data_IF_277595623492
#
_entry.id   IF_277595623492
#
_cell.length_a   1.000
_cell.length_b   1.000
_cell.length_c   1.000
_cell.angle_alpha   90.00
_cell.angle_beta   90.00
_cell.angle_gamma   90.00
#
_symmetry.space_group_name_H-M   'P 1'
#
loop_
_entity.id
_entity.type
_entity.pdbx_description
1 polymer ?
#
# COMPACT_ATOMS: atom_id res chain seq x y z
N UNK A 1 -2.98 -13.30 5.62
CA UNK A 1 -4.03 -12.79 4.68
C UNK A 1 -3.79 -14.27 3.61
N UNK A 2 -4.46 -14.63 2.59
CA UNK A 2 -4.61 -16.17 1.81
C UNK A 2 -3.20 -15.93 1.17
N UNK A 3 -2.53 -14.89 1.04
CA UNK A 3 -1.01 -14.93 0.30
C UNK A 3 -0.24 -14.78 0.99
N UNK A 4 0.15 -14.83 2.44
CA UNK A 4 1.11 -15.21 3.65
C UNK A 4 0.35 -15.51 4.63
N UNK A 5 1.40 -16.01 5.47
CA UNK A 5 1.30 -16.54 7.34
C UNK A 5 2.28 -15.83 8.19
N UNK A 6 2.09 -15.39 8.94
CA UNK A 6 3.01 -14.67 9.46
C UNK A 6 2.70 -15.72 11.13
N UNK A 7 3.88 -16.01 11.93
CA UNK A 7 4.06 -16.99 12.82
C UNK A 7 4.87 -16.29 13.78
N UNK A 8 5.46 -16.81 15.02
CA UNK A 8 6.30 -16.09 15.54
C UNK A 8 6.37 -15.05 15.97
N UNK A 9 5.61 -13.82 16.13
CA UNK A 9 5.70 -12.60 16.08
C UNK A 9 6.21 -12.24 17.44
N UNK A 10 7.76 -11.77 17.23
CA UNK A 10 8.04 -11.30 18.83
C UNK A 10 8.49 -9.72 18.88
N UNK A 11 8.05 -9.10 19.06
CA UNK A 11 8.16 -7.46 19.99
C UNK A 11 8.97 -7.26 21.20
N UNK A 12 10.45 -6.69 21.39
CA UNK A 12 10.77 -6.34 22.17
C UNK A 12 10.93 -4.94 22.28
N UNK A 13 10.69 -4.76 23.52
CA UNK A 13 10.64 -3.15 23.66
C UNK A 13 11.16 -3.20 25.27
N UNK A 14 11.96 -2.08 25.65
CA UNK A 14 12.41 -1.50 27.26
C UNK A 14 11.74 -0.90 27.60
N UNK A 15 10.62 -0.59 26.88
CA UNK A 15 9.12 -0.03 27.34
C UNK A 15 7.85 -0.83 27.37
N UNK A 16 6.87 0.04 28.03
CA UNK A 16 5.64 -0.61 27.83
C UNK A 16 4.67 -0.59 26.64
N UNK A 17 4.66 -1.50 25.83
CA UNK A 17 3.80 -1.48 24.54
C UNK A 17 2.52 -2.34 24.58
N UNK A 18 1.44 -1.65 23.62
CA UNK A 18 0.41 -2.17 23.41
C UNK A 18 0.15 -2.74 22.12
N UNK A 19 -0.71 -3.47 21.44
CA UNK A 19 -1.30 -3.76 20.12
C UNK A 19 -2.69 -3.20 19.98
N UNK A 20 -2.73 -2.63 18.66
CA UNK A 20 -3.69 -2.26 18.49
C UNK A 20 -4.34 -2.56 16.91
N UNK A 21 -5.25 -2.15 16.72
CA UNK A 21 -6.21 -2.43 15.28
C UNK A 21 -6.69 -1.24 14.39
N UNK A 22 -6.30 -1.02 13.72
CA UNK A 22 -7.24 0.30 12.71
C UNK A 22 -8.42 -0.02 13.05
N UNK A 23 -9.25 0.99 13.01
CA UNK A 23 -11.09 0.42 13.04
C UNK A 23 -11.72 0.32 11.63
N UNK A 24 -10.64 0.99 10.65
CA UNK A 24 -11.34 0.80 9.25
C UNK A 24 -10.65 -0.57 8.42
N UNK A 25 -9.28 -0.36 8.61
CA UNK A 25 -8.95 -1.49 7.46
C UNK A 25 -7.83 -2.58 8.83
N UNK A 26 -8.29 -2.73 9.81
CA UNK A 26 -7.95 -3.92 10.79
C UNK A 26 -6.10 -3.69 10.26
N UNK A 27 -5.68 -3.30 10.21
CA UNK A 27 -3.95 -3.11 10.18
C UNK A 27 -3.48 -3.55 11.88
N UNK A 28 -3.07 -4.00 11.99
CA UNK A 28 -2.43 -4.66 13.55
C UNK A 28 -0.99 -3.57 13.65
N UNK A 29 -0.93 -3.08 14.78
CA UNK A 29 -0.07 -1.92 15.03
C UNK A 29 0.65 -2.15 16.79
N UNK A 30 1.92 -1.50 16.49
CA UNK A 30 2.42 -1.76 17.86
C UNK A 30 2.61 -0.28 18.37
N UNK A 31 2.15 0.15 19.41
CA UNK A 31 2.49 1.77 20.51
C UNK A 31 3.47 1.24 21.57
N UNK A 32 4.44 1.97 21.65
CA UNK A 32 5.03 2.46 22.59
C UNK A 32 5.25 3.48 23.12
N UNK A 33 5.35 3.65 24.20
CA UNK A 33 5.13 4.94 25.57
C UNK A 33 6.61 4.58 26.03
N UNK A 34 7.45 6.00 25.92
CA UNK A 34 8.92 6.30 26.94
C UNK A 34 8.39 7.65 27.83
N UNK A 35 8.61 7.78 29.03
CA UNK A 35 8.45 8.94 29.90
C UNK A 35 10.01 9.42 29.85
N UNK A 36 10.30 10.78 30.00
CA UNK A 36 10.95 11.35 30.95
C UNK A 36 11.81 10.87 31.78
N UNK A 37 12.76 10.72 32.40
CA UNK A 37 14.65 10.98 31.17
C UNK A 37 13.97 9.97 30.36
N UNK A 38 14.33 10.04 28.98
CA UNK A 38 13.90 9.10 27.63
C UNK A 38 15.59 9.33 27.50
N UNK A 39 16.21 7.40 27.94
CA UNK A 39 17.16 7.45 27.78
C UNK A 39 17.48 6.81 25.96
N UNK A 40 18.80 6.39 24.96
CA UNK A 40 18.81 5.91 23.87
C UNK A 40 18.28 4.25 23.60
N UNK A 41 17.21 3.80 22.96
CA UNK A 41 16.75 2.76 23.04
C UNK A 41 15.89 2.46 21.36
N UNK A 42 16.17 0.65 21.65
CA UNK A 42 15.58 0.00 20.85
C UNK A 42 14.63 -0.39 20.59
N UNK A 43 13.31 -0.53 19.75
CA UNK A 43 12.34 -1.08 19.53
C UNK A 43 12.67 -2.34 18.24
N UNK A 44 12.64 -3.85 18.78
CA UNK A 44 12.73 -4.64 17.73
C UNK A 44 11.33 -5.37 17.34
N UNK A 45 10.69 -5.58 16.21
CA UNK A 45 9.97 -6.46 15.81
C UNK A 45 10.39 -8.18 14.83
N UNK A 46 9.77 -9.07 15.32
CA UNK A 46 10.26 -10.23 14.04
C UNK A 46 9.19 -10.84 14.35
N UNK A 47 8.99 -11.38 13.13
CA UNK A 47 8.17 -12.87 12.76
C UNK A 47 8.49 -13.58 11.42
N UNK A 48 8.42 -14.72 11.67
CA UNK A 48 8.74 -15.97 10.47
C UNK A 48 7.48 -15.52 9.49
N UNK A 49 7.55 -15.81 8.49
CA UNK A 49 6.76 -15.58 7.25
C UNK A 49 6.71 -16.75 6.05
N UNK A 50 5.86 -17.27 6.18
CA UNK A 50 5.25 -18.35 4.74
C UNK A 50 4.82 -17.58 3.41
N UNK A 51 5.50 -17.10 2.18
CA UNK A 51 4.33 -16.29 1.44
C UNK A 51 4.52 -16.98 0.27
N UNK A 52 3.16 -17.16 -0.77
CA UNK A 52 2.94 -17.46 -1.89
C UNK A 52 2.65 -16.56 -3.18
N UNK A 53 2.77 -16.89 -4.27
CA UNK A 53 2.58 -16.03 -4.93
C UNK A 53 0.88 -15.22 -5.08
N UNK A 54 0.70 -14.39 -5.79
CA UNK A 54 -0.84 -13.30 -5.47
C UNK A 54 -1.41 -13.69 -6.71
N UNK A 55 -2.60 -14.39 -6.86
CA UNK A 55 -3.48 -14.17 -7.53
C UNK A 55 -4.51 -13.65 -7.20
N UNK A 56 -5.42 -13.88 -7.60
CA UNK A 56 -7.02 -13.23 -7.99
C UNK A 56 -7.69 -14.02 -6.41
N UNK A 57 -8.08 -13.11 -5.83
CA UNK A 57 -9.16 -13.20 -4.62
C UNK A 57 -10.33 -13.28 -4.65
N UNK A 58 -11.05 -14.68 -4.69
CA UNK A 58 -12.71 -14.25 -4.37
C UNK A 58 -12.75 -13.75 -2.98
N UNK A 59 -13.73 -12.79 -3.50
CA UNK A 59 -14.52 -12.22 -1.94
C UNK A 59 -15.59 -11.93 -2.38
N UNK A 60 -16.97 -12.37 -1.79
CA UNK A 60 -17.77 -11.38 -1.75
C UNK A 60 -17.77 -10.32 -0.65
N UNK A 61 -17.94 -8.96 -1.83
CA UNK A 61 -17.86 -7.87 -0.97
C UNK A 61 -19.11 -7.12 -0.51
N UNK A 62 -19.67 -6.93 0.89
CA UNK A 62 -20.66 -6.39 1.11
C UNK A 62 -20.99 -4.94 0.83
N UNK A 63 -21.61 -4.25 0.94
CA UNK A 63 -21.96 -2.73 0.22
C UNK A 63 -21.29 -2.33 1.50
N UNK A 64 -20.84 -2.16 2.84
CA UNK A 64 -20.42 -1.30 3.06
C UNK A 64 -18.46 -1.35 2.99
N UNK A 65 -18.15 -2.76 3.00
CA UNK A 65 -16.79 -2.75 2.12
C UNK A 65 -16.20 -2.51 0.74
N UNK A 66 -17.73 -2.74 -0.07
CA UNK A 66 -17.95 -1.95 -1.55
C UNK A 66 -17.51 -0.09 -1.56
N UNK A 67 -18.72 0.45 -0.38
CA UNK A 67 -18.39 1.71 -0.26
C UNK A 67 -16.96 2.13 0.34
N UNK A 68 -16.55 1.45 1.26
CA UNK A 68 -15.12 1.77 1.82
C UNK A 68 -14.26 1.79 0.88
N UNK A 69 -14.15 1.16 -0.18
CA UNK A 69 -13.13 1.02 -1.52
C UNK A 69 -13.25 1.75 -2.44
N UNK A 70 -14.94 2.39 -2.60
CA UNK A 70 -14.98 3.54 -3.47
C UNK A 70 -15.06 4.80 -3.05
N UNK A 71 -15.03 5.14 -1.82
CA UNK A 71 -14.56 6.39 -1.30
C UNK A 71 -13.03 7.37 -1.70
N UNK A 72 -13.19 8.41 -1.87
CA UNK A 72 -12.04 9.45 -1.81
C UNK A 72 -11.77 9.14 -0.37
N UNK A 73 -10.13 9.49 -0.33
CA UNK A 73 -9.87 9.32 0.47
C UNK A 73 -8.48 11.06 0.05
N UNK A 74 -8.11 11.01 1.19
CA UNK A 74 -6.83 12.22 1.16
C UNK A 74 -6.39 13.12 -0.27
N UNK A 75 -5.39 11.91 -0.63
CA UNK A 75 -4.69 11.60 -1.31
C UNK A 75 -4.83 11.28 -2.57
N UNK A 76 -6.45 11.00 -2.64
CA UNK A 76 -7.26 10.33 -3.82
C UNK A 76 -8.19 10.84 -3.92
N UNK A 77 -8.72 12.25 -4.45
CA UNK A 77 -9.73 12.45 -3.86
C UNK A 77 -10.77 12.61 -5.27
N UNK A 78 -12.15 12.47 -5.34
CA UNK A 78 -12.83 13.31 -6.61
C UNK A 78 -12.15 14.55 -7.39
N UNK A 79 -12.18 13.82 -9.21
CA UNK A 79 -11.74 15.02 -9.68
C UNK A 79 -12.16 14.92 -11.08
N UNK A 80 -12.93 16.06 -11.60
CA UNK A 80 -13.09 16.10 -13.06
C UNK A 80 -12.71 15.50 -14.03
N UNK A 81 -11.24 15.32 -13.80
CA UNK A 81 -9.94 14.84 -14.68
C UNK A 81 -9.91 13.64 -14.71
N UNK A 82 -10.00 12.84 -13.89
CA UNK A 82 -10.49 11.42 -13.79
C UNK A 82 -12.12 10.76 -14.00
N UNK A 83 -12.78 11.59 -14.10
CA UNK A 83 -14.24 11.34 -14.65
C UNK A 83 -13.67 11.46 -16.25
N UNK A 84 -13.08 12.27 -16.89
CA UNK A 84 -12.74 12.27 -17.78
C UNK A 84 -11.63 11.09 -18.40
N UNK A 85 -11.09 11.30 -17.88
CA UNK A 85 -10.01 9.63 -18.14
C UNK A 85 -11.13 8.64 -18.15
N UNK A 86 -11.92 8.55 -17.42
CA UNK A 86 -11.99 7.44 -17.33
C UNK A 86 -13.03 6.85 -18.09
N UNK A 87 -14.30 8.18 -18.54
CA UNK A 87 -15.03 8.22 -19.84
C UNK A 87 -14.49 7.22 -21.22
N UNK A 88 -13.22 8.04 -21.61
CA UNK A 88 -12.56 7.81 -22.83
C UNK A 88 -11.53 6.20 -22.13
N UNK A 89 -11.09 6.12 -21.24
CA UNK A 89 -10.55 5.07 -21.44
C UNK A 89 -11.63 3.87 -21.18
N UNK A 90 -12.68 3.79 -19.86
CA UNK A 90 -13.33 2.47 -20.10
C UNK A 90 -13.90 2.27 -21.40
N UNK A 91 -14.73 1.17 -21.21
CA UNK A 91 -15.47 0.52 -22.35
C UNK A 91 -16.50 0.16 -21.95
N UNK A 92 -17.45 0.02 -22.69
CA UNK A 92 -18.49 -0.98 -22.40
C UNK A 92 -18.20 -2.76 -22.06
N UNK A 93 -16.93 -2.72 -22.04
CA UNK A 93 -16.71 -4.44 -21.44
C UNK A 93 -16.73 -4.62 -20.08
N UNK A 94 -16.75 -5.93 -19.68
CA UNK A 94 -16.64 -6.07 -18.61
C UNK A 94 -15.37 -5.25 -17.04
N UNK A 95 -16.11 -5.64 -15.90
CA UNK A 95 -15.07 -4.81 -14.89
C UNK A 95 -13.56 -5.18 -15.75
N UNK A 96 -13.32 -6.50 -15.82
CA UNK A 96 -11.91 -6.21 -15.53
C UNK A 96 -11.42 -6.31 -17.31
N UNK A 97 -12.21 -6.28 -18.09
CA UNK A 97 -11.48 -5.59 -19.48
C UNK A 97 -11.26 -3.71 -19.27
N UNK A 98 -12.30 -3.48 -18.05
CA UNK A 98 -12.32 -1.73 -17.88
C UNK A 98 -10.82 -1.77 -16.80
N UNK A 99 -10.95 -2.81 -15.78
CA UNK A 99 -9.73 -2.77 -14.97
C UNK A 99 -8.26 -2.49 -16.07
N UNK A 100 -8.61 -3.33 -16.95
CA UNK A 100 -7.25 -3.52 -17.70
C UNK A 100 -6.48 -2.70 -18.61
N UNK A 101 -8.09 -1.94 -19.07
CA UNK A 101 -7.94 -0.46 -19.83
C UNK A 101 -7.52 0.50 -18.78
N UNK A 102 -7.44 0.94 -18.13
CA UNK A 102 -7.11 1.61 -16.32
C UNK A 102 -5.41 1.05 -16.20
N UNK A 103 -5.19 -0.24 -16.37
CA UNK A 103 -3.81 -0.52 -15.65
C UNK A 103 -2.97 -0.13 -16.84
N UNK A 104 -3.83 -0.33 -18.33
CA UNK A 104 -2.31 0.16 -19.43
C UNK A 104 -2.27 1.77 -19.48
N UNK A 105 -3.55 2.12 -19.65
CA UNK A 105 -3.87 3.62 -19.30
C UNK A 105 -2.66 4.13 -18.30
N UNK A 106 -2.59 3.58 -17.15
CA UNK A 106 -1.77 4.46 -16.36
C UNK A 106 -0.68 4.10 -16.73
N UNK A 107 -0.03 2.67 -16.88
CA UNK A 107 1.17 2.40 -17.50
C UNK A 107 2.01 3.24 -18.39
N UNK A 108 1.20 3.66 -19.57
CA UNK A 108 1.32 4.29 -20.51
C UNK A 108 1.36 5.70 -20.09
N UNK A 109 0.66 6.29 -19.29
CA UNK A 109 0.66 7.80 -18.90
C UNK A 109 1.97 8.00 -17.77
N UNK A 110 2.19 6.87 -16.86
CA UNK A 110 3.21 7.56 -16.05
C UNK A 110 5.09 7.18 -16.52
N UNK A 111 5.84 7.19 -15.75
CA UNK A 111 7.01 7.03 -16.05
C UNK A 111 7.76 6.59 -14.33
N UNK A 112 8.57 5.51 -14.13
CA UNK A 112 9.12 5.65 -12.76
C UNK A 112 10.60 6.72 -12.89
N UNK A 113 10.30 7.63 -12.63
CA UNK A 113 11.06 8.55 -11.96
C UNK A 113 11.18 9.26 -10.67
N UNK A 114 12.04 9.34 -9.56
CA UNK A 114 12.07 9.92 -8.40
C UNK A 114 13.08 11.41 -8.82
N UNK A 115 13.24 11.69 -9.47
CA UNK A 115 13.80 12.86 -9.71
C UNK A 115 12.80 13.91 -9.81
N UNK A 116 13.22 15.52 -9.05
CA UNK A 116 12.31 16.00 -8.32
C UNK A 116 12.41 16.30 -6.91
N UNK A 117 11.21 16.90 -6.82
CA UNK A 117 10.49 16.96 -5.41
C UNK A 117 8.69 16.86 -5.63
N UNK A 118 8.14 16.03 -4.79
CA UNK A 118 6.56 15.58 -4.61
C UNK A 118 5.99 14.60 -4.98
N UNK A 119 6.96 13.43 -5.03
CA UNK A 119 6.51 12.32 -5.46
C UNK A 119 6.90 11.61 -4.40
N UNK A 120 6.01 10.15 -4.51
CA UNK A 120 6.21 9.15 -3.22
C UNK A 120 5.21 9.90 -2.09
N UNK A 121 4.22 10.83 -2.20
CA UNK A 121 3.32 11.20 -1.88
C UNK A 121 2.13 10.19 -1.98
N UNK A 122 1.89 9.84 -3.30
CA UNK A 122 0.41 9.45 -3.48
C UNK A 122 -0.52 9.94 -3.85
N UNK A 123 -0.71 11.74 -4.32
CA UNK A 123 -1.19 12.23 -4.28
C UNK A 123 -1.57 12.59 -6.03
N UNK A 124 -2.41 11.83 -6.23
CA UNK A 124 -3.10 11.42 -7.65
C UNK A 124 -3.63 12.21 -8.56
N UNK A 125 -3.59 14.00 -7.79
CA UNK A 125 -3.60 15.00 -8.87
C UNK A 125 -2.43 15.31 -9.38
N UNK A 126 -1.38 15.18 -8.80
CA UNK A 126 -0.47 15.34 -8.87
C UNK A 126 0.37 14.52 -10.08
N UNK A 127 0.13 12.87 -9.40
CA UNK A 127 0.79 12.16 -10.63
C UNK A 127 -0.53 12.80 -11.82
N UNK A 128 -0.98 12.74 -11.95
CA UNK A 128 -2.10 13.23 -13.36
C UNK A 128 -1.35 14.46 -13.75
N UNK A 129 -0.51 15.48 -13.18
CA UNK A 129 -0.34 16.24 -13.89
C UNK A 129 1.20 16.13 -14.43
N UNK A 130 2.00 15.57 -13.54
CA UNK A 130 3.82 15.39 -13.64
C UNK A 130 3.70 13.71 -14.43
N UNK A 131 2.90 13.05 -14.74
CA UNK A 131 3.14 11.60 -15.14
C UNK A 131 4.07 10.97 -14.71
N UNK A 132 4.92 11.39 -13.22
CA UNK A 132 5.99 10.77 -12.99
C UNK A 132 5.80 10.90 -11.68
N UNK A 133 6.79 9.67 -11.10
CA UNK A 133 6.89 9.53 -9.94
C UNK A 133 7.34 8.02 -8.76
N UNK A 134 6.92 7.31 -7.89
CA UNK A 134 7.16 5.68 -7.75
C UNK A 134 6.04 5.12 -7.64
N UNK A 135 6.05 4.18 -6.98
CA UNK A 135 4.93 2.85 -6.85
C UNK A 135 3.85 3.65 -6.02
N UNK A 136 4.03 4.72 -5.20
CA UNK A 136 2.80 4.99 -4.22
C UNK A 136 2.02 6.03 -5.26
N UNK A 137 2.62 6.73 -6.27
CA UNK A 137 1.95 7.88 -7.49
C UNK A 137 0.82 7.20 -8.33
N UNK A 138 1.91 6.16 -8.95
CA UNK A 138 1.36 4.95 -9.85
C UNK A 138 -0.23 4.49 -9.28
N UNK A 139 -0.13 3.85 -8.19
CA UNK A 139 -1.09 2.70 -7.74
C UNK A 139 -2.51 3.73 -7.00
N UNK A 140 -2.16 5.26 -6.80
CA UNK A 140 -2.91 6.00 -6.67
C UNK A 140 -3.41 7.01 -7.61
N UNK A 141 -3.12 6.97 -8.73
CA UNK A 141 -3.67 7.81 -9.89
C UNK A 141 -4.09 6.06 -10.61
N UNK A 142 -4.00 5.81 -10.63
CA UNK A 142 -5.02 4.05 -10.84
C UNK A 142 -5.94 4.12 -9.97
N UNK A 143 -6.34 4.03 -9.03
CA UNK A 143 -7.32 4.18 -7.73
C UNK A 143 -8.14 5.24 -7.82
N UNK A 144 -7.18 6.30 -8.15
CA UNK A 144 -8.36 7.65 -8.37
C UNK A 144 -9.45 7.29 -9.12
N UNK A 145 -9.06 6.69 -10.74
CA UNK A 145 -9.76 6.69 -11.71
C UNK A 145 -10.79 5.70 -11.73
N UNK A 146 -10.34 4.58 -11.57
CA UNK A 146 -10.98 3.12 -11.07
C UNK A 146 -11.97 3.35 -9.51
N UNK A 147 -11.56 4.19 -8.75
CA UNK A 147 -12.91 4.30 -7.80
C UNK A 147 -14.22 5.14 -8.68
N UNK A 148 -13.44 6.35 -9.44
CA UNK A 148 -14.23 7.59 -10.18
C UNK A 148 -15.24 6.42 -11.29
N UNK A 149 -14.13 5.34 -11.62
CA UNK A 149 -15.36 4.65 -12.64
C UNK A 149 -16.31 3.87 -11.93
N UNK A 150 -16.56 3.62 -10.61
CA UNK A 150 -17.45 2.65 -9.84
C UNK A 150 -16.43 1.55 -9.22
N UNK A 151 -15.58 1.37 -9.74
CA UNK A 151 -14.67 -0.13 -9.64
C UNK A 151 -13.74 0.64 -8.44
N UNK A 152 -14.01 -0.15 -6.93
CA UNK A 152 -13.79 -0.46 -5.74
C UNK A 152 -12.07 -1.08 -6.19
N UNK A 153 -11.56 -0.02 -4.91
CA UNK A 153 -10.22 -0.22 -5.48
C UNK A 153 -9.41 -0.03 -3.96
N UNK A 154 -8.26 -1.04 -3.56
CA UNK A 154 -7.93 -0.70 -2.26
C UNK A 154 -6.03 -0.81 -2.46
N UNK A 155 -5.70 0.33 -1.94
CA UNK A 155 -4.00 0.15 -1.45
C UNK A 155 -3.42 -0.55 -0.62
N UNK A 156 -2.21 -1.12 -1.25
CA UNK A 156 -1.53 -2.17 -0.58
C UNK A 156 -0.09 -2.10 -0.18
N UNK A 157 0.72 -2.06 0.76
CA UNK A 157 1.76 -1.45 1.23
C UNK A 157 2.64 -2.44 2.37
N UNK A 158 4.02 -2.44 1.45
CA UNK A 158 4.76 -3.64 2.52
C UNK A 158 5.96 -3.55 1.59
N UNK A 159 7.19 -4.00 2.26
CA UNK A 159 8.21 -4.72 1.35
C UNK A 159 8.50 -5.94 0.57
N UNK A 160 9.21 -5.22 -0.03
CA UNK A 160 9.85 -6.10 -1.54
C UNK A 160 11.14 -7.09 -0.61
N UNK A 161 11.02 -8.59 -0.57
CA UNK A 161 12.10 -9.48 -0.24
C UNK A 161 12.95 -9.64 -1.60
N UNK A 162 14.29 -9.46 -1.28
CA UNK A 162 15.47 -9.36 -2.29
C UNK A 162 15.33 -11.11 -2.47
N UNK A 163 16.01 -12.06 -3.71
CA UNK A 163 16.08 -13.29 -4.59
C UNK A 163 17.38 -13.11 -3.68
N UNK A 164 17.48 -13.12 -2.12
CA UNK A 164 18.86 -13.43 -1.48
C UNK A 164 18.63 -14.46 -0.67
N UNK A 165 19.36 -15.10 0.73
CA UNK A 165 18.84 -16.20 1.43
C UNK A 165 19.12 -14.81 2.51
N UNK A 166 19.65 -14.28 2.87
CA UNK A 166 19.58 -13.42 3.54
C UNK A 166 20.30 -11.80 3.11
N UNK A 167 19.99 -10.54 3.75
CA UNK A 167 19.96 -9.29 3.56
C UNK A 167 18.92 -8.05 3.98
N UNK A 168 19.60 -6.83 3.27
CA UNK A 168 18.97 -5.33 3.95
C UNK A 168 17.62 -5.63 2.99
N UNK A 169 16.30 -5.12 3.49
CA UNK A 169 15.26 -4.86 2.75
C UNK A 169 15.30 -3.28 2.53
N UNK A 170 15.40 -3.09 1.13
CA UNK A 170 15.79 -1.72 0.69
C UNK A 170 14.89 -0.51 0.58
N UNK A 171 13.59 -1.09 1.00
CA UNK A 171 12.94 0.12 1.16
C UNK A 171 11.25 -0.51 1.01
N UNK A 172 10.26 0.41 1.20
CA UNK A 172 8.89 0.10 1.39
C UNK A 172 8.58 -0.35 -0.67
N UNK A 173 7.60 -1.54 -0.65
CA UNK A 173 6.67 -1.23 -2.10
C UNK A 173 5.17 -1.09 -1.71
N UNK A 174 4.97 -0.69 -2.61
CA UNK A 174 3.11 -0.98 -2.81
C UNK A 174 2.53 -1.14 -3.66
N UNK A 175 1.45 -2.03 -4.02
CA UNK A 175 0.88 -2.46 -5.02
C UNK A 175 -0.43 -1.63 -4.84
N UNK A 176 -1.64 -2.52 -5.64
CA UNK A 176 -3.46 -2.51 -5.56
C UNK A 176 -4.06 -3.28 -5.73
N UNK A 177 -5.04 -3.42 -5.26
CA UNK A 177 -6.11 -4.08 -6.21
C UNK A 177 -7.47 -3.43 -6.39
N UNK A 178 -7.73 -3.99 -7.39
CA UNK A 178 -9.30 -3.57 -8.34
C UNK A 178 -10.16 -4.59 -8.00
N UNK A 179 -11.55 -4.21 -7.80
CA UNK A 179 -12.32 -5.37 -7.96
C UNK A 179 -13.81 -5.70 -8.74
N UNK A 180 -13.39 -6.94 -8.73
CA UNK A 180 -14.90 -7.40 -9.69
C UNK A 180 -15.63 -8.30 -9.33
N UNK A 181 -17.12 -8.72 -10.27
CA UNK A 181 -18.04 -9.65 -9.59
C UNK A 181 -17.65 -10.94 -9.58
N UNK A 182 -16.87 -11.15 -10.59
CA UNK A 182 -16.54 -12.28 -11.42
C UNK A 182 -15.40 -13.11 -10.73
N UNK A 183 -14.13 -12.18 -10.00
CA UNK A 183 -12.92 -12.85 -9.94
C UNK A 183 -12.76 -12.46 -8.54
N UNK A 184 -13.23 -11.19 -8.08
CA UNK A 184 -13.40 -10.47 -6.25
C UNK A 184 -11.85 -9.96 -7.09
N UNK A 185 -11.29 -9.89 -5.95
CA UNK A 185 -9.94 -8.85 -6.03
C UNK A 185 -8.48 -9.12 -6.87
N UNK A 186 -8.59 -8.65 -8.04
CA UNK A 186 -7.90 -8.88 -8.92
C UNK A 186 -6.26 -7.83 -8.58
N UNK A 187 -5.17 -8.67 -7.95
CA UNK A 187 -4.00 -7.45 -7.48
C UNK A 187 -3.47 -7.08 -9.27
N UNK A 188 -2.59 -5.50 -9.39
CA UNK A 188 -1.93 -5.38 -9.64
C UNK A 188 -0.73 -4.48 -9.41
N UNK A 189 0.40 -4.56 -10.28
CA UNK A 189 1.48 -3.71 -9.92
C UNK A 189 2.17 -3.25 -11.20
N UNK A 190 1.58 -1.55 -11.35
CA UNK A 190 1.61 -0.75 -12.85
C UNK A 190 3.15 -0.07 -12.40
N UNK A 191 3.67 -0.15 -11.44
CA UNK A 191 4.76 0.44 -11.04
C UNK A 191 6.21 -0.45 -10.93
N UNK A 192 5.83 -2.11 -11.18
CA UNK A 192 7.14 -2.63 -11.55
C UNK A 192 6.99 -3.23 -12.81
N UNK A 193 5.58 -3.09 -13.17
CA UNK A 193 5.40 -3.21 -14.77
C UNK A 193 6.27 -2.04 -16.10
N UNK A 194 6.28 -0.92 -15.48
CA UNK A 194 7.04 0.33 -16.09
C UNK A 194 8.32 -0.32 -15.90
N UNK A 195 8.91 -0.45 -14.74
CA UNK A 195 10.34 -0.80 -14.56
C UNK A 195 10.60 -2.10 -15.26
N UNK A 196 9.52 -3.28 -15.27
CA UNK A 196 10.58 -4.92 -16.30
C UNK A 196 8.85 -4.76 -17.20
N UNK A 197 8.58 -4.25 -18.39
CA UNK A 197 7.96 -4.09 -19.43
C UNK A 197 7.19 -5.45 -19.74
N UNK A 198 8.26 -6.69 -19.84
CA UNK A 198 8.19 -7.69 -19.93
C UNK A 198 6.94 -8.50 -19.30
N UNK A 199 7.19 -8.07 -17.79
CA UNK A 199 6.36 -8.53 -16.93
C UNK A 199 4.91 -7.81 -16.93
N UNK A 200 4.53 -6.75 -17.78
CA UNK A 200 3.25 -5.89 -17.65
C UNK A 200 2.07 -6.91 -17.40
N UNK A 201 1.75 -8.15 -18.65
CA UNK A 201 0.68 -9.01 -18.55
C UNK A 201 0.78 -9.96 -17.31
N UNK A 202 1.94 -10.35 -16.89
CA UNK A 202 1.41 -11.21 -15.58
C UNK A 202 1.17 -10.31 -14.56
N UNK A 203 2.08 -8.91 -14.48
CA UNK A 203 1.43 -8.10 -12.84
C UNK A 203 0.27 -7.43 -13.38
N UNK A 204 -0.92 -7.68 -14.42
CA UNK A 204 -2.39 -7.70 -14.50
C UNK A 204 -2.75 -9.37 -14.17
N UNK A 205 -3.12 -8.92 -12.83
CA UNK A 205 -3.62 -10.33 -12.03
C UNK A 205 -3.43 -11.23 -10.80
N UNK A 206 -1.68 -11.15 -11.44
CA UNK A 206 -1.08 -11.69 -10.57
C UNK A 206 0.46 -11.03 -9.63
N UNK A 207 1.41 -11.24 -8.67
CA UNK A 207 1.96 -10.55 -7.85
C UNK A 207 2.97 -11.82 -7.30
N UNK A 208 4.62 -11.58 -7.86
CA UNK A 208 5.47 -12.14 -7.13
C UNK A 208 5.21 -12.80 -5.57
N UNK A 209 5.84 -13.72 -5.45
CA UNK A 209 5.65 -14.66 -3.76
C UNK A 209 6.68 -13.34 -2.79
N UNK A 210 7.34 -12.48 -4.07
CA UNK A 210 8.65 -11.58 -2.77
C UNK A 210 8.45 -10.71 -2.39
N UNK A 211 6.93 -10.61 -1.59
CA UNK A 211 6.04 -9.77 -1.10
C UNK A 211 5.78 -9.97 0.24
N UNK A 212 5.75 -9.04 1.44
CA UNK A 212 5.22 -9.08 2.53
C UNK A 212 4.38 -7.97 2.35
N UNK A 213 3.15 -8.45 2.30
CA UNK A 213 1.89 -7.08 2.91
C UNK A 213 2.37 -6.71 4.65
N UNK A 214 2.25 -5.55 5.03
CA UNK A 214 2.23 -4.84 6.28
C UNK A 214 0.97 -4.13 6.61
N UNK A 215 0.59 -3.26 5.50
CA UNK A 215 -0.45 -2.42 5.42
C UNK A 215 -1.52 -2.35 4.61
N UNK A 216 -3.26 -2.17 4.30
CA UNK A 216 -3.80 -2.05 3.74
C UNK A 216 -4.47 -0.57 4.34
N UNK A 217 -5.00 -0.02 2.88
CA UNK A 217 -5.80 1.60 2.78
C UNK A 217 -5.16 2.66 3.16
N UNK A 218 -5.52 3.82 3.06
CA UNK A 218 -4.78 5.18 3.08
C UNK A 218 -5.62 6.02 4.50
N UNK A 219 -5.39 6.90 4.53
CA UNK A 219 -5.79 7.67 5.62
C UNK A 219 -6.07 6.82 7.51
N UNK A 220 -4.89 6.04 7.17
CA UNK A 220 -4.83 5.31 8.53
C UNK A 220 -5.27 5.53 9.87
N UNK A 221 -6.17 5.16 10.96
CA UNK A 221 -5.84 6.15 11.74
C UNK A 221 -4.98 5.38 12.94
N UNK A 222 -4.04 5.97 13.90
CA UNK A 222 -2.98 5.37 14.58
C UNK A 222 -3.99 4.81 15.89
N UNK A 223 -3.64 3.78 16.75
CA UNK A 223 -3.93 3.41 18.08
C UNK A 223 -3.14 3.20 18.74
N UNK A 224 -2.94 3.81 19.77
CA UNK A 224 -4.23 5.01 20.23
C UNK A 224 -4.10 6.07 18.92
N UNK A 225 -5.48 7.11 18.77
CA UNK A 225 -5.18 8.10 18.52
C UNK A 225 -4.37 8.99 18.62
N UNK A 226 -3.75 9.65 17.72
CA UNK A 226 -2.88 10.52 17.38
C UNK A 226 -3.76 11.79 17.30
N UNK A 227 -3.06 13.19 17.66
CA UNK A 227 -3.52 14.21 17.60
C UNK A 227 -3.05 14.89 16.49
N UNK A 228 -1.89 14.42 15.63
CA UNK A 228 -1.50 14.81 13.97
C UNK A 228 -2.53 14.44 13.17
N UNK A 229 -3.11 13.49 13.59
CA UNK A 229 -4.32 13.42 12.61
C UNK A 229 -3.71 11.63 12.10
N UNK A 230 -5.17 11.14 10.88
CA UNK A 230 -4.37 9.88 10.55
C UNK A 230 -3.53 10.50 9.91
N UNK A 231 -2.60 9.09 9.10
CA UNK A 231 -1.25 8.71 8.38
C UNK A 231 -2.24 8.51 7.36
N UNK A 232 -1.20 8.80 5.79
CA UNK A 232 -1.66 9.02 4.50
C UNK A 232 -2.10 7.10 4.27
N UNK A 233 -0.43 6.29 4.67
CA UNK A 233 -0.12 4.70 4.83
C UNK A 233 0.67 4.48 5.85
N UNK A 234 0.75 3.31 6.33
CA UNK A 234 1.53 2.78 7.54
C UNK A 234 2.94 1.75 6.98
N UNK A 235 3.65 1.96 6.86
CA UNK A 235 4.94 0.95 7.10
C UNK A 235 6.08 1.36 8.11
N UNK A 236 6.37 2.22 7.91
CA UNK A 236 7.56 3.16 8.81
C UNK A 236 6.71 2.93 10.52
N UNK A 237 7.87 2.87 11.33
CA UNK A 237 7.71 3.54 12.80
C UNK A 237 7.04 4.99 12.44
N UNK A 238 6.51 5.19 13.54
CA UNK A 238 6.16 7.32 13.88
C UNK A 238 6.53 7.44 15.37
N UNK A 239 7.24 8.00 15.00
CA UNK A 239 7.58 8.81 16.75
C UNK A 239 6.52 10.38 16.85
N UNK A 240 6.25 10.31 17.93
CA UNK A 240 5.71 11.33 18.55
C UNK A 240 6.44 11.61 19.87
N UNK A 241 7.04 13.05 20.22
CA UNK A 241 7.49 13.58 21.04
C UNK A 241 6.69 14.58 21.71
N UNK A 242 6.35 14.89 22.67
CA UNK A 242 5.27 15.39 23.29
C UNK A 242 4.01 16.05 22.49
N UNK A 243 3.62 14.97 21.96
CA UNK A 243 2.13 14.71 21.05
C UNK A 243 2.81 15.49 19.69
N UNK A 244 4.30 16.15 19.21
CA UNK A 244 4.41 16.40 17.90
C UNK A 244 5.55 15.05 16.95
N UNK A 245 4.85 15.21 15.36
CA UNK A 245 5.78 14.06 14.85
C UNK A 245 6.88 14.70 14.72
N UNK A 246 7.92 13.55 14.67
CA UNK A 246 9.32 13.72 15.25
C UNK A 246 9.91 12.59 14.15
N UNK A 247 11.45 12.54 13.62
CA UNK A 247 12.41 11.87 12.70
C UNK A 247 13.12 11.64 13.51
N UNK A 248 13.63 11.97 14.64
CA UNK A 248 14.35 11.29 15.89
C UNK A 248 14.84 10.15 15.83
N UNK A 249 15.24 9.31 14.91
CA UNK A 249 15.05 7.92 15.21
C UNK A 249 15.76 7.18 13.96
N UNK A 250 16.52 5.81 14.10
CA UNK A 250 16.54 5.38 12.80
C UNK A 250 15.76 4.26 12.52
N UNK A 251 15.94 3.17 11.59
CA UNK A 251 15.14 2.39 10.97
C UNK A 251 16.15 1.69 10.43
N UNK A 252 15.98 -0.19 10.39
CA UNK A 252 16.15 -0.64 9.69
C UNK A 252 15.53 -2.14 9.59
N UNK A 253 15.61 -3.17 8.32
CA UNK A 253 14.69 -3.73 7.91
C UNK A 253 15.56 -4.87 7.33
N UNK A 254 15.44 -5.99 7.54
CA UNK A 254 16.41 -6.97 7.13
C UNK A 254 15.64 -8.32 6.94
N UNK A 255 16.22 -9.49 6.65
CA UNK A 255 15.27 -11.06 6.41
C UNK A 255 16.51 -12.05 6.17
N UNK A 256 15.99 -12.83 6.41
CA UNK A 256 16.72 -14.30 6.07
C UNK A 256 15.86 -15.41 5.93
N UNK A 257 16.34 -16.45 5.38
CA UNK A 257 14.88 -17.38 5.18
C UNK A 257 15.74 -18.50 6.17
N UNK A 258 14.22 -19.02 6.53
CA UNK A 258 14.20 -19.63 7.66
C UNK A 258 13.95 -21.29 7.13
N UNK A 259 14.09 -22.20 7.64
CA UNK A 259 14.64 -23.60 7.72
C UNK A 259 13.82 -24.18 7.04
#
# INVERSE_FOLDING_TARGET
NEFQEVTNLDVRSPHNYTIGYDPIYNNKMVHVVASQPIEEFTVSFSFDIKRKEAGALMENLSSSNRNLFLRPVSRVPRNVRFEKIAKTVITFGSTKENGRALYDHTLNRMAYDKSGSGWGRGDAIYACDIGKGNCTDFHSFFNAIARTAGIPSRFKIGFPIPNESFGDIPGYHCWTEFYTTEDGWIPVDISEADKNPELSDYLFGNLDYNRVLFSVGRDIELVPKSANGPVNFFIYPIMEVSGVRSNNFTQSFYFENIE
#
